data_IF_154513050502
#
_entry.id   IF_154513050502
#
_cell.length_a   1.000
_cell.length_b   1.000
_cell.length_c   1.000
_cell.angle_alpha   90.00
_cell.angle_beta   90.00
_cell.angle_gamma   90.00
#
_symmetry.space_group_name_H-M   'P 1'
#
loop_
_entity.id
_entity.type
_entity.pdbx_description
1 polymer ?
#
# COMPACT_ATOMS: atom_id res chain seq x y z
N UNK A 1 5.53 -3.28 -13.46
CA UNK A 1 5.04 -4.22 -12.93
C UNK A 1 4.25 -3.75 -11.27
N UNK A 2 4.70 -2.12 -10.78
CA UNK A 2 4.30 -1.41 -9.72
C UNK A 2 2.69 -1.37 -10.22
N UNK A 3 2.24 -1.24 -10.97
CA UNK A 3 0.72 -0.77 -11.40
C UNK A 3 -0.03 -2.68 -11.12
N UNK A 4 0.63 -2.88 -11.19
CA UNK A 4 0.02 -4.46 -11.24
C UNK A 4 0.00 -5.06 -9.87
N UNK A 5 1.00 -4.87 -9.17
CA UNK A 5 0.89 -4.59 -7.53
C UNK A 5 0.03 -3.96 -7.02
N UNK A 6 0.05 -3.03 -7.21
CA UNK A 6 -1.34 -1.75 -6.79
C UNK A 6 -2.77 -2.17 -7.17
N UNK A 7 -2.94 -2.58 -8.16
CA UNK A 7 -4.34 -2.69 -9.02
C UNK A 7 -4.89 -4.18 -8.05
N UNK A 8 -3.85 -5.29 -8.18
CA UNK A 8 -4.14 -6.20 -7.21
C UNK A 8 -4.67 -6.16 -5.70
N UNK A 9 -3.57 -5.62 -5.15
CA UNK A 9 -4.13 -4.98 -3.41
C UNK A 9 -5.37 -4.39 -3.50
N UNK A 10 -5.28 -3.13 -4.44
CA UNK A 10 -6.67 -2.42 -4.48
C UNK A 10 -8.10 -3.28 -4.40
N UNK A 11 -8.00 -3.98 -5.53
CA UNK A 11 -8.77 -5.00 -5.64
C UNK A 11 -8.75 -6.34 -4.55
N UNK A 12 -8.35 -6.62 -4.06
CA UNK A 12 -8.01 -7.44 -2.46
C UNK A 12 -8.52 -7.04 -1.09
N UNK A 13 -8.27 -5.78 -1.65
CA UNK A 13 -9.00 -5.16 0.18
C UNK A 13 -9.07 -3.61 -0.18
N UNK A 14 -10.47 -3.45 -0.06
CA UNK A 14 -11.26 -2.44 -0.10
C UNK A 14 -10.46 -1.10 1.18
N UNK A 15 -9.89 -1.33 1.73
CA UNK A 15 -9.19 0.00 2.36
C UNK A 15 -7.84 0.70 1.14
N UNK A 16 -7.38 -0.17 0.62
CA UNK A 16 -6.83 0.75 -0.88
C UNK A 16 -7.84 1.71 -1.61
N UNK A 17 -9.10 1.38 -1.95
CA UNK A 17 -9.72 2.12 -2.76
C UNK A 17 -9.87 3.20 -2.76
N UNK A 18 -9.95 4.33 -3.63
CA UNK A 18 -10.08 5.59 -3.43
C UNK A 18 -11.65 5.91 -3.28
N UNK A 19 -11.97 6.51 -1.70
CA UNK A 19 -13.24 6.32 -1.27
C UNK A 19 -13.00 7.67 -0.53
N UNK A 20 -14.83 7.97 -0.80
CA UNK A 20 -15.28 9.58 -0.46
C UNK A 20 -15.50 9.57 0.81
N UNK A 21 -14.83 10.66 2.06
CA UNK A 21 -14.95 11.22 3.07
C UNK A 21 -16.60 11.06 3.85
N UNK A 22 -16.37 11.11 4.91
CA UNK A 22 -17.61 12.26 5.31
C UNK A 22 -17.77 13.58 5.17
N UNK A 23 -16.82 14.30 4.47
CA UNK A 23 -17.18 15.48 4.10
C UNK A 23 -16.65 15.91 2.74
N UNK A 24 -17.44 14.52 1.96
CA UNK A 24 -17.25 14.71 0.00
C UNK A 24 -16.04 15.05 -0.43
N UNK A 25 -14.88 14.53 0.24
CA UNK A 25 -13.82 14.50 -0.67
C UNK A 25 -12.95 13.42 -0.75
N UNK A 26 -12.47 12.87 -1.73
CA UNK A 26 -12.12 12.03 -2.38
C UNK A 26 -10.56 11.74 -1.26
N UNK A 27 -10.80 10.29 -0.81
CA UNK A 27 -9.40 10.09 0.14
C UNK A 27 -8.15 9.78 -0.88
N UNK A 28 -7.04 9.32 -0.36
CA UNK A 28 -5.88 9.17 -0.87
C UNK A 28 -6.49 8.10 -2.16
N UNK A 29 -5.49 8.29 -3.54
CA UNK A 29 -5.56 6.86 -4.21
C UNK A 29 -4.37 5.91 -4.12
N UNK A 30 -5.27 5.11 -4.44
CA UNK A 30 -4.74 3.48 -4.03
C UNK A 30 -2.94 3.33 -4.69
N UNK A 31 -2.94 4.09 -5.93
CA UNK A 31 -1.25 4.57 -6.33
C UNK A 31 -0.41 4.88 -4.89
N UNK A 32 -1.14 6.31 -4.48
CA UNK A 32 -0.80 7.04 -3.57
C UNK A 32 -0.01 6.49 -2.18
N UNK A 33 -0.88 5.37 -2.07
CA UNK A 33 -1.09 4.57 -0.48
C UNK A 33 0.25 3.34 -1.13
N UNK A 34 0.46 3.08 -2.55
CA UNK A 34 1.03 1.64 -2.49
C UNK A 34 2.49 2.27 -2.97
N UNK A 35 2.77 3.76 -3.40
CA UNK A 35 3.91 4.65 -3.61
C UNK A 35 4.58 4.85 -1.97
N UNK A 36 4.19 5.15 -1.22
CA UNK A 36 4.13 5.16 -0.11
C UNK A 36 4.74 4.04 0.67
N UNK A 37 4.12 2.86 0.42
CA UNK A 37 4.70 1.49 1.35
C UNK A 37 5.94 1.00 0.16
N UNK A 38 5.81 1.33 -0.83
CA UNK A 38 7.46 1.43 -1.74
C UNK A 38 8.40 2.51 -1.17
N UNK A 39 8.46 3.50 -1.01
CA UNK A 39 9.30 4.11 -0.47
C UNK A 39 9.97 3.99 1.18
N UNK A 40 9.05 3.41 1.88
CA UNK A 40 9.29 3.20 3.20
C UNK A 40 9.79 1.36 2.97
N UNK A 41 9.51 0.84 2.36
CA UNK A 41 10.26 -1.15 2.67
C UNK A 41 11.83 -0.82 1.42
N UNK A 42 11.86 -0.07 0.10
CA UNK A 42 12.76 0.36 -0.60
C UNK A 42 13.68 0.96 -0.40
N UNK A 43 13.24 2.25 0.45
CA UNK A 43 14.46 3.07 0.53
C UNK A 43 14.73 3.21 1.87
N UNK A 44 13.91 2.79 2.69
CA UNK A 44 14.15 3.07 4.66
C UNK A 44 13.13 4.58 4.94
N UNK A 45 12.45 5.23 4.21
CA UNK A 45 12.13 6.30 4.40
C UNK A 45 11.02 6.24 5.78
N UNK A 46 10.76 7.63 6.60
CA UNK A 46 10.25 7.56 7.51
C UNK A 46 8.72 8.10 7.29
N UNK A 47 8.12 7.67 7.65
CA UNK A 47 6.60 8.09 7.43
C UNK A 47 6.34 9.46 7.26
N UNK A 48 6.86 10.69 8.36
CA UNK A 48 7.18 12.21 8.64
C UNK A 48 7.53 12.42 7.47
N UNK A 49 8.43 11.72 6.50
CA UNK A 49 9.01 12.03 5.55
C UNK A 49 8.04 12.33 4.25
N UNK A 50 7.74 11.13 4.45
CA UNK A 50 6.52 11.46 3.33
C UNK A 50 5.55 11.39 3.20
N UNK A 51 4.84 12.17 4.50
CA UNK A 51 3.46 12.90 4.60
C UNK A 51 3.55 14.46 4.24
N UNK A 52 4.34 15.09 3.97
CA UNK A 52 4.49 16.29 3.21
C UNK A 52 4.71 16.25 1.68
N UNK A 53 5.87 14.82 1.34
CA UNK A 53 5.77 14.90 -0.31
C UNK A 53 4.22 13.95 -0.77
N UNK A 54 3.54 12.86 0.17
CA UNK A 54 2.47 12.67 -0.71
C UNK A 54 1.33 13.27 0.06
N UNK A 55 1.17 13.97 0.31
CA UNK A 55 0.33 14.52 1.66
C UNK A 55 -0.92 13.95 2.53
N UNK A 56 0.04 12.75 2.60
CA UNK A 56 -0.49 11.36 3.38
C UNK A 56 -0.18 11.32 5.09
N UNK A 57 -1.60 11.65 6.18
CA UNK A 57 -0.99 11.25 7.46
C UNK A 57 0.32 10.57 7.33
N UNK A 58 1.22 10.95 8.53
CA UNK A 58 2.09 9.79 9.21
C UNK A 58 1.76 8.21 9.47
N UNK A 59 0.61 8.64 9.87
CA UNK A 59 -0.40 7.65 11.08
C UNK A 59 -1.71 6.70 9.58
N UNK A 60 -2.03 7.27 8.86
CA UNK A 60 -2.61 6.46 7.36
C UNK A 60 -1.62 5.69 7.30
N UNK A 61 -0.14 6.30 6.72
CA UNK A 61 1.09 5.64 5.23
C UNK A 61 1.29 4.29 6.56
N UNK A 62 1.61 4.35 8.06
CA UNK A 62 2.14 3.85 9.08
C UNK A 62 0.91 2.47 8.90
N UNK A 63 -0.37 2.86 8.51
CA UNK A 63 -1.10 2.09 8.79
C UNK A 63 -1.86 1.24 7.55
N UNK A 64 -1.03 1.77 6.52
CA UNK A 64 -1.21 1.41 5.18
C UNK A 64 -0.59 0.77 4.81
N UNK A 65 0.93 0.47 5.27
CA UNK A 65 2.11 -0.36 5.40
C UNK A 65 1.90 -1.88 6.05
N UNK A 66 1.16 -1.86 7.01
CA UNK A 66 1.01 -2.69 7.84
C UNK A 66 0.11 -3.51 7.18
N UNK A 67 -1.34 -2.95 6.24
CA UNK A 67 -2.17 -3.42 5.60
C UNK A 67 -1.67 -3.79 4.22
N UNK A 68 -0.54 -3.36 3.34
CA UNK A 68 -0.04 -3.61 2.46
C UNK A 68 1.21 -4.46 2.62
N UNK A 69 1.66 -5.04 3.39
CA UNK A 69 2.43 -6.73 4.14
C UNK A 69 1.90 -7.40 4.19
N UNK A 70 0.66 -7.34 4.41
CA UNK A 70 -0.55 -8.37 4.76
C UNK A 70 -1.20 -9.02 3.38
N UNK A 71 -1.80 -7.57 2.94
CA UNK A 71 -2.34 -8.12 1.46
C UNK A 71 -0.90 -9.55 0.56
N UNK A 72 0.17 -8.37 0.43
CA UNK A 72 1.12 -8.82 -0.67
C UNK A 72 1.33 -10.50 -0.06
N UNK A 73 1.63 -10.45 1.08
CA UNK A 73 2.24 -12.07 1.83
C UNK A 73 0.55 -13.09 1.47
N UNK A 74 -0.18 -12.55 1.21
CA UNK A 74 -1.87 -13.05 1.46
C UNK A 74 -1.86 -13.55 -0.59
N UNK A 75 -1.52 -12.82 -1.29
CA UNK A 75 -1.90 -12.47 -2.67
C UNK A 75 -0.63 -13.12 -3.81
N UNK A 76 0.76 -13.03 -3.23
CA UNK A 76 1.66 -13.62 -3.92
C UNK A 76 2.65 -14.52 -3.00
N UNK A 77 2.57 -14.57 -1.59
CA UNK A 77 3.33 -15.38 -0.81
C UNK A 77 3.05 -17.42 -0.98
N UNK A 78 1.63 -17.61 -1.82
CA UNK A 78 1.56 -18.80 -2.69
C UNK A 78 2.79 -18.98 -3.46
N UNK A 79 2.74 -18.23 -4.31
CA UNK A 79 3.77 -18.14 -5.79
C UNK A 79 4.86 -17.84 -5.01
N UNK A 80 5.25 -17.80 -4.45
CA UNK A 80 6.98 -16.57 -4.25
C UNK A 80 7.74 -17.33 -3.18
N UNK A 81 7.13 -17.75 -1.91
CA UNK A 81 6.94 -17.91 -0.84
C UNK A 81 7.32 -19.64 -0.32
N UNK A 82 6.70 -20.18 -1.45
CA UNK A 82 6.63 -21.84 -1.88
C UNK A 82 7.79 -22.52 -1.64
N UNK A 83 8.06 -23.37 -0.91
CA UNK A 83 9.43 -24.61 -1.55
C UNK A 83 9.95 -24.59 -2.72
N UNK A 84 10.73 -24.99 -3.01
CA UNK A 84 11.01 -24.96 -4.36
C UNK A 84 10.85 -26.51 -5.09
N UNK A 85 10.21 -26.29 -5.83
CA UNK A 85 10.03 -27.21 -6.85
C UNK A 85 11.25 -28.72 -7.00
N UNK A 86 11.34 -29.34 -6.43
CA UNK A 86 12.42 -30.86 -6.45
C UNK A 86 11.93 -31.08 -7.60
#
# INVERSE_FOLDING_TARGET
LFARIADAIAQFNDYFEEKENAARKLGCHPYQKVTACFRMLANGYYADSLDAELRMSSTLILKTLKLFVRAVVQLFGPHYLRAPNC
#
